data_IF_372910026325
#
_entry.id   IF_372910026325
#
_cell.length_a   1.000
_cell.length_b   1.000
_cell.length_c   1.000
_cell.angle_alpha   90.00
_cell.angle_beta   90.00
_cell.angle_gamma   90.00
#
_symmetry.space_group_name_H-M   'P 1'
#
loop_
_entity.id
_entity.type
_entity.pdbx_description
1 polymer ?
#
# COMPACT_ATOMS: atom_id res chain seq x y z
N UNK A 1 25.11 -9.49 14.08
CA UNK A 1 24.50 -9.03 14.49
C UNK A 1 23.29 -9.91 14.87
N UNK A 2 22.59 -10.05 15.36
CA UNK A 2 20.92 -11.24 15.50
C UNK A 2 20.03 -10.55 14.46
N UNK A 3 19.59 -11.20 13.61
CA UNK A 3 18.87 -10.46 12.53
C UNK A 3 16.84 -10.27 13.38
N UNK A 4 17.31 -9.01 12.86
CA UNK A 4 15.81 -8.15 13.75
C UNK A 4 14.94 -8.45 12.78
N UNK A 5 13.86 -9.00 13.35
CA UNK A 5 12.46 -9.23 12.90
C UNK A 5 12.03 -8.11 12.04
N UNK A 6 11.74 -8.62 10.56
CA UNK A 6 11.36 -7.20 9.60
C UNK A 6 9.99 -6.69 10.13
N UNK A 7 8.84 -7.39 11.27
CA UNK A 7 7.98 -6.67 11.90
C UNK A 7 8.42 -5.51 13.13
N UNK A 8 9.50 -6.02 13.98
CA UNK A 8 10.02 -4.97 14.61
C UNK A 8 11.09 -3.68 13.99
N UNK A 9 11.04 -4.11 12.77
CA UNK A 9 11.88 -2.99 12.15
C UNK A 9 10.78 -2.21 11.67
N UNK A 10 9.92 -2.77 11.00
CA UNK A 10 9.05 -1.72 10.61
C UNK A 10 8.53 -1.14 11.53
N UNK A 11 7.88 -1.41 12.54
CA UNK A 11 7.69 -0.29 13.82
C UNK A 11 8.47 0.48 14.48
N UNK A 12 9.82 -0.27 14.27
CA UNK A 12 10.79 0.96 14.70
C UNK A 12 11.23 2.69 13.81
N UNK A 13 11.41 1.63 12.45
CA UNK A 13 11.35 3.00 11.78
C UNK A 13 10.40 3.98 11.94
N UNK A 14 9.50 3.94 12.14
CA UNK A 14 8.01 4.70 12.13
C UNK A 14 8.27 5.10 13.61
N UNK A 15 8.43 5.03 14.66
CA UNK A 15 9.14 5.34 15.82
C UNK A 15 9.77 6.26 15.84
N UNK A 16 10.89 5.75 15.49
CA UNK A 16 12.68 6.85 15.45
C UNK A 16 12.21 7.80 14.34
N UNK A 17 11.29 7.88 13.12
CA UNK A 17 11.35 9.12 11.61
C UNK A 17 9.61 9.02 12.23
N UNK A 18 8.80 9.69 12.83
CA UNK A 18 7.52 10.27 12.79
C UNK A 18 7.53 10.74 11.86
N UNK A 19 7.93 11.93 11.06
CA UNK A 19 8.14 12.81 9.87
C UNK A 19 7.40 11.88 8.64
N UNK A 20 7.95 10.72 8.76
CA UNK A 20 7.86 9.32 7.55
C UNK A 20 6.29 9.17 7.73
N UNK A 21 5.65 8.76 8.48
CA UNK A 21 3.62 8.75 8.96
C UNK A 21 3.14 9.87 8.68
N UNK A 22 3.82 10.82 9.38
CA UNK A 22 3.38 12.08 9.36
C UNK A 22 2.62 12.72 7.97
N UNK A 23 4.29 12.60 7.22
CA UNK A 23 4.13 13.44 5.93
C UNK A 23 3.31 12.46 5.09
N UNK A 24 2.95 11.01 5.17
CA UNK A 24 2.03 9.89 4.71
C UNK A 24 0.31 10.69 4.92
N UNK A 25 0.31 10.71 6.31
CA UNK A 25 -1.13 11.20 7.05
C UNK A 25 -1.41 12.43 6.46
N UNK A 26 -0.40 13.75 6.38
CA UNK A 26 -0.82 15.01 5.97
C UNK A 26 -1.43 15.06 4.41
N UNK A 27 -0.76 14.46 3.21
CA UNK A 27 -1.18 14.67 2.04
C UNK A 27 -2.28 13.60 1.95
N UNK A 28 -2.21 12.26 2.41
CA UNK A 28 -3.80 11.43 2.53
C UNK A 28 -5.18 12.68 3.03
N UNK A 29 -4.67 13.10 3.85
CA UNK A 29 -5.80 13.87 4.56
C UNK A 29 -6.18 15.24 3.99
N UNK A 30 -5.28 15.52 3.57
CA UNK A 30 -5.35 17.03 2.63
C UNK A 30 -5.90 16.79 1.35
N UNK A 31 -6.02 16.00 0.86
CA UNK A 31 -6.60 15.03 -0.44
C UNK A 31 -8.33 14.56 -0.12
N UNK A 32 -8.33 13.96 1.17
CA UNK A 32 -9.30 13.37 2.05
C UNK A 32 -10.22 14.25 2.35
N UNK A 33 -9.74 15.55 2.96
CA UNK A 33 -10.70 17.20 3.10
C UNK A 33 -10.94 17.76 1.83
N UNK A 34 -10.22 18.10 0.78
CA UNK A 34 -10.57 18.66 -0.23
C UNK A 34 -11.36 17.80 -0.91
N UNK A 35 -11.69 15.81 -1.24
CA UNK A 35 -12.82 15.51 -1.32
C UNK A 35 -13.83 15.59 -0.50
N UNK A 36 -13.97 15.51 0.29
CA UNK A 36 -15.11 15.92 1.25
C UNK A 36 -15.83 17.17 1.14
N UNK A 37 -14.81 18.09 1.19
CA UNK A 37 -15.38 19.72 0.87
C UNK A 37 -15.89 19.32 -0.85
N UNK A 38 -15.31 18.98 -1.67
CA UNK A 38 -15.81 19.41 -3.09
C UNK A 38 -17.34 18.15 -3.09
N UNK A 39 -17.17 17.33 -2.78
CA UNK A 39 -18.50 16.31 -2.48
C UNK A 39 -19.92 17.50 -1.87
N UNK A 40 -19.21 17.76 -0.62
CA UNK A 40 -20.49 18.27 0.16
C UNK A 40 -21.28 19.68 -0.52
N UNK A 41 -20.33 20.35 -1.02
CA UNK A 41 -20.34 21.33 -1.92
C UNK A 41 -21.00 21.18 -3.55
N UNK A 42 -20.88 20.09 -3.96
CA UNK A 42 -21.40 19.18 -5.32
C UNK A 42 -23.00 18.99 -5.09
N UNK A 43 -22.88 18.23 -3.89
CA UNK A 43 -24.31 17.73 -3.14
C UNK A 43 -25.31 18.96 -2.96
N UNK A 44 -24.65 20.10 -2.35
CA UNK A 44 -25.61 21.16 -1.83
C UNK A 44 -26.35 21.72 -3.18
N UNK A 45 -24.99 22.17 -4.22
CA UNK A 45 -25.71 22.95 -5.37
C UNK A 45 -26.55 21.35 -6.53
N UNK A 46 -26.26 20.41 -6.06
CA UNK A 46 -27.54 19.92 -6.75
C UNK A 46 -28.63 19.86 -6.15
N UNK A 47 -28.79 19.64 -4.49
CA UNK A 47 -29.56 19.87 -3.59
C UNK A 47 -30.62 20.91 -3.92
N UNK A 48 -30.03 22.27 -4.61
CA UNK A 48 -30.01 23.77 -4.89
C UNK A 48 -31.16 23.61 -6.23
N UNK A 49 -30.62 22.89 -7.42
CA UNK A 49 -31.34 22.19 -8.75
C UNK A 49 -32.50 21.45 -8.33
N UNK A 50 -33.41 21.33 -6.86
CA UNK A 50 -34.13 20.32 -7.25
C UNK A 50 -35.27 21.10 -7.04
N UNK A 51 -36.35 21.02 -8.03
CA UNK A 51 -37.34 21.42 -8.20
C UNK A 51 -38.60 21.20 -6.81
N UNK A 52 -37.97 21.88 -5.52
CA UNK A 52 -39.23 21.57 -4.76
C UNK A 52 -40.67 21.95 -4.72
N UNK A 53 -41.89 21.65 -4.65
CA UNK A 53 -42.98 22.47 -4.76
C UNK A 53 -43.53 22.51 -3.48
N UNK A 54 -44.36 23.56 -2.98
CA UNK A 54 -45.02 23.15 -1.86
C UNK A 54 -46.18 22.26 -1.78
N UNK A 55 -46.51 21.55 -2.32
CA UNK A 55 -47.19 20.24 -2.58
C UNK A 55 -46.22 19.17 -1.92
N UNK A 56 -45.25 19.33 -2.49
CA UNK A 56 -44.13 17.95 -1.81
C UNK A 56 -43.68 18.43 -0.39
N UNK A 57 -43.47 19.39 0.10
CA UNK A 57 -43.44 19.82 1.56
C UNK A 57 -44.47 19.20 2.63
N UNK A 58 -45.91 19.62 2.06
CA UNK A 58 -46.97 18.91 2.63
C UNK A 58 -47.44 17.55 2.20
N UNK A 59 -47.22 17.07 1.13
CA UNK A 59 -46.70 15.61 1.45
C UNK A 59 -45.68 14.59 2.23
N UNK A 60 -44.58 15.50 2.29
CA UNK A 60 -43.67 14.86 3.28
C UNK A 60 -44.18 15.60 4.64
N UNK A 61 -44.92 16.41 4.96
CA UNK A 61 -45.39 16.51 6.24
C UNK A 61 -45.84 15.99 7.15
N UNK A 62 -46.60 14.91 5.61
CA UNK A 62 -47.71 14.31 6.52
C UNK A 62 -47.47 12.90 7.21
N UNK A 63 -46.05 12.78 6.93
CA UNK A 63 -45.48 11.79 7.47
C UNK A 63 -46.35 10.14 7.33
N UNK A 64 -46.85 10.09 5.68
CA UNK A 64 -47.61 8.73 5.33
C UNK A 64 -46.79 8.44 4.18
N UNK A 65 -46.24 7.36 4.58
CA UNK A 65 -45.09 6.66 3.56
C UNK A 65 -44.50 6.58 2.74
N UNK A 66 -46.71 5.86 1.74
CA UNK A 66 -47.27 6.10 0.14
C UNK A 66 -46.74 7.89 -0.30
N UNK A 67 -46.94 8.91 0.44
CA UNK A 67 -47.26 10.27 0.41
C UNK A 67 -45.81 10.75 0.12
N UNK A 68 -44.83 10.05 0.80
CA UNK A 68 -43.64 10.84 1.18
C UNK A 68 -42.39 9.99 -0.15
N UNK A 69 -42.94 8.77 -0.64
CA UNK A 69 -42.20 8.29 -1.45
C UNK A 69 -42.84 9.07 -2.81
N UNK A 70 -44.19 9.21 -3.28
CA UNK A 70 -44.51 9.94 -3.72
C UNK A 70 -44.12 11.03 -4.31
N UNK A 71 -44.30 12.30 -3.01
CA UNK A 71 -43.44 13.15 -3.58
C UNK A 71 -41.80 13.10 -3.75
N UNK A 72 -40.81 11.64 -3.00
CA UNK A 72 -39.65 12.06 -3.23
C UNK A 72 -39.19 11.56 -4.82
N UNK A 73 -39.95 10.88 -5.03
CA UNK A 73 -40.12 10.19 -6.48
C UNK A 73 -40.44 11.24 -7.83
N UNK A 74 -41.32 12.34 -7.27
CA UNK A 74 -41.37 13.62 -8.00
C UNK A 74 -40.19 14.21 -7.84
N UNK A 75 -39.49 14.52 -6.41
CA UNK A 75 -38.94 15.91 -6.46
C UNK A 75 -37.23 15.29 -7.49
N UNK A 76 -37.31 14.08 -7.52
CA UNK A 76 -36.23 13.12 -8.04
C UNK A 76 -36.40 12.85 -9.33
N UNK A 77 -37.30 13.30 -10.14
CA UNK A 77 -38.06 13.15 -11.37
C UNK A 77 -37.76 13.79 -12.62
N UNK A 78 -36.55 14.14 -12.91
CA UNK A 78 -35.66 14.86 -14.34
C UNK A 78 -34.41 15.01 -13.71
N UNK A 79 -34.13 14.87 -12.25
CA UNK A 79 -32.92 15.33 -11.86
C UNK A 79 -31.80 14.62 -11.95
N UNK A 80 -31.99 13.02 -12.12
CA UNK A 80 -31.35 11.63 -12.11
C UNK A 80 -30.31 12.11 -13.39
N UNK A 81 -30.69 12.63 -14.91
CA UNK A 81 -29.48 13.03 -15.60
C UNK A 81 -28.50 13.57 -15.05
N UNK A 82 -28.76 14.74 -14.47
CA UNK A 82 -27.77 15.93 -13.99
C UNK A 82 -27.14 14.75 -12.80
N UNK A 83 -27.84 14.35 -12.00
CA UNK A 83 -27.15 13.77 -10.76
C UNK A 83 -25.76 12.76 -11.43
N UNK A 84 -26.16 11.60 -12.45
CA UNK A 84 -25.66 11.20 -13.31
C UNK A 84 -24.18 12.00 -13.79
N UNK A 85 -24.35 12.87 -14.39
CA UNK A 85 -23.38 13.43 -15.37
C UNK A 85 -22.31 14.02 -14.38
N UNK A 86 -23.27 14.94 -13.40
CA UNK A 86 -22.12 15.66 -11.81
C UNK A 86 -21.31 14.43 -11.63
N UNK A 87 -21.77 12.87 -11.28
CA UNK A 87 -21.49 11.76 -10.41
C UNK A 87 -20.42 11.10 -11.61
N UNK A 88 -20.81 11.14 -12.61
CA UNK A 88 -19.10 11.06 -13.58
C UNK A 88 -18.23 12.03 -13.52
N UNK A 89 -18.35 13.01 -13.90
CA UNK A 89 -17.69 14.30 -13.82
C UNK A 89 -16.30 14.11 -12.20
N UNK A 90 -17.22 14.26 -11.38
CA UNK A 90 -16.85 13.95 -10.13
C UNK A 90 -15.94 13.02 -9.65
N UNK A 91 -15.91 12.24 -10.08
CA UNK A 91 -15.49 10.64 -10.07
C UNK A 91 -14.27 10.45 -10.89
N UNK A 92 -14.32 11.22 -12.08
CA UNK A 92 -13.15 11.18 -13.31
C UNK A 92 -12.46 12.13 -12.49
N UNK A 93 -12.51 13.04 -12.19
CA UNK A 93 -11.97 14.35 -11.34
C UNK A 93 -10.97 14.25 -9.97
N UNK A 94 -11.89 13.71 -9.11
CA UNK A 94 -11.56 12.95 -7.91
C UNK A 94 -9.87 11.96 -8.47
N UNK A 95 -10.71 10.48 -9.60
CA UNK A 95 -10.15 9.50 -9.64
C UNK A 95 -8.68 10.36 -10.02
N UNK A 96 -8.55 10.95 -11.16
CA UNK A 96 -7.02 11.74 -11.57
C UNK A 96 -6.42 12.27 -10.39
N UNK A 97 -6.88 13.00 -10.06
CA UNK A 97 -6.35 13.59 -8.73
C UNK A 97 -5.77 13.14 -7.76
N UNK A 98 -6.35 12.09 -6.85
CA UNK A 98 -5.97 11.13 -6.52
C UNK A 98 -4.21 10.12 -6.59
N UNK A 99 -5.10 9.94 -7.96
CA UNK A 99 -3.44 9.40 -9.03
C UNK A 99 -2.83 9.96 -9.00
N UNK A 100 -2.58 11.29 -9.43
CA UNK A 100 -1.67 12.30 -8.85
C UNK A 100 -1.27 12.46 -7.61
N UNK A 101 -1.69 12.84 -6.16
CA UNK A 101 -1.38 12.38 -5.34
C UNK A 101 -0.99 11.57 -4.47
N UNK A 102 -1.47 10.26 -4.96
CA UNK A 102 -1.25 9.15 -3.98
C UNK A 102 0.36 8.59 -5.32
N UNK A 103 0.48 9.38 -6.53
CA UNK A 103 1.91 8.58 -7.27
C UNK A 103 2.91 9.52 -6.54
N UNK A 104 2.96 10.79 -5.95
CA UNK A 104 3.43 11.45 -5.74
C UNK A 104 4.31 11.21 -3.87
N UNK A 105 2.85 11.24 -3.29
CA UNK A 105 3.42 10.86 -1.89
C UNK A 105 3.72 8.90 -1.77
N UNK A 106 3.31 8.70 -2.54
CA UNK A 106 4.01 6.85 -2.69
C UNK A 106 5.17 7.43 -3.20
N UNK A 107 5.99 7.69 -3.75
CA UNK A 107 6.90 8.32 -4.14
C UNK A 107 7.92 9.03 -3.06
N UNK A 108 7.57 9.68 -2.53
CA UNK A 108 8.31 10.33 -1.66
C UNK A 108 8.41 9.47 -0.36
N UNK A 109 7.44 8.60 0.42
CA UNK A 109 7.48 8.13 1.61
C UNK A 109 8.17 6.76 1.21
N UNK A 110 7.91 6.34 -0.26
CA UNK A 110 9.16 5.52 -0.70
C UNK A 110 10.30 5.50 -0.30
N UNK A 111 10.68 6.66 -1.27
CA UNK A 111 12.11 7.17 -1.17
C UNK A 111 12.93 7.63 -0.16
N UNK A 112 11.92 8.19 1.33
CA UNK A 112 12.46 8.28 2.42
C UNK A 112 12.70 7.34 3.54
N UNK A 113 11.84 5.96 2.99
CA UNK A 113 12.14 4.78 3.95
C UNK A 113 13.06 4.08 3.31
N UNK A 114 13.17 3.96 1.76
CA UNK A 114 14.60 3.18 1.09
C UNK A 114 15.83 3.82 1.28
N UNK A 115 15.63 5.38 1.86
CA UNK A 115 17.33 6.28 2.14
C UNK A 115 17.25 6.10 3.79
N UNK A 116 16.01 5.40 4.51
CA UNK A 116 16.67 5.02 5.66
C UNK A 116 17.15 3.62 5.77
N UNK A 117 16.67 2.75 4.95
CA UNK A 117 17.28 1.27 5.20
C UNK A 117 18.83 0.84 4.35
N UNK A 118 19.10 2.07 3.84
CA UNK A 118 20.11 2.46 2.49
C UNK A 118 21.44 2.71 3.64
N UNK A 119 21.28 3.41 4.64
CA UNK A 119 22.36 4.16 5.18
C UNK A 119 23.68 3.26 5.99
N UNK A 120 24.37 2.26 5.29
CA UNK A 120 25.65 1.16 5.78
C UNK A 120 26.73 1.15 4.20
N UNK A 121 26.00 1.20 2.80
CA UNK A 121 26.82 0.98 1.95
C UNK A 121 27.85 1.86 1.32
N UNK A 122 27.60 3.05 1.93
CA UNK A 122 28.75 4.03 1.36
C UNK A 122 30.12 4.83 1.98
N UNK A 123 30.28 3.61 3.11
CA UNK A 123 32.05 3.23 3.14
C UNK A 123 32.96 3.29 2.15
N UNK A 124 32.43 2.63 0.86
CA UNK A 124 32.83 2.26 -0.05
C UNK A 124 32.66 3.84 -1.29
N UNK A 125 33.87 4.39 -1.08
CA UNK A 125 34.11 5.59 -2.54
C UNK A 125 34.07 4.97 -3.79
N UNK A 126 32.91 4.14 -4.33
CA UNK A 126 32.76 3.75 -5.63
C UNK A 126 32.90 5.26 -6.60
N UNK A 127 33.65 5.45 -7.23
CA UNK A 127 33.93 6.66 -8.04
C UNK A 127 33.54 6.20 -9.76
N UNK A 128 32.45 5.25 -9.66
CA UNK A 128 31.35 5.05 -10.30
C UNK A 128 30.23 5.78 -10.54
N UNK A 129 29.55 6.21 -9.27
CA UNK A 129 28.39 6.87 -9.56
C UNK A 129 28.53 8.24 -9.84
N UNK A 130 29.42 9.42 -10.22
CA UNK A 130 29.51 10.52 -11.18
C UNK A 130 29.07 10.34 -12.46
N UNK A 131 28.87 9.32 -13.28
CA UNK A 131 28.78 9.21 -14.32
C UNK A 131 27.15 9.17 -14.97
N UNK A 132 26.52 8.49 -13.95
CA UNK A 132 24.91 8.25 -14.37
C UNK A 132 24.34 9.67 -14.66
N UNK A 133 23.43 9.84 -15.10
CA UNK A 133 22.37 10.73 -15.79
C UNK A 133 21.43 10.27 -15.12
N UNK A 134 21.18 10.78 -13.53
CA UNK A 134 20.08 10.02 -12.58
C UNK A 134 18.49 10.84 -13.16
N UNK A 135 18.77 11.76 -13.52
CA UNK A 135 17.34 12.97 -14.46
C UNK A 135 16.53 11.58 -15.27
N UNK A 136 17.29 10.26 -16.17
CA UNK A 136 16.42 9.91 -16.97
C UNK A 136 15.72 8.96 -16.27
N UNK A 137 16.36 8.16 -14.88
CA UNK A 137 15.79 7.05 -14.56
C UNK A 137 14.51 7.35 -13.62
N UNK A 138 14.36 8.61 -12.85
CA UNK A 138 13.33 9.10 -11.63
C UNK A 138 12.33 9.52 -12.75
N UNK A 139 12.08 9.95 -13.95
CA UNK A 139 10.98 10.15 -15.14
C UNK A 139 10.03 8.58 -14.88
N UNK A 140 10.80 7.76 -15.33
CA UNK A 140 10.61 6.56 -15.31
C UNK A 140 9.54 5.65 -14.44
N UNK A 141 10.41 5.78 -13.04
CA UNK A 141 9.63 5.56 -11.86
C UNK A 141 8.55 6.05 -11.05
N UNK A 142 7.81 7.74 -11.95
CA UNK A 142 6.77 8.33 -11.48
C UNK A 142 5.78 8.05 -12.75
N UNK A 143 6.15 7.37 -13.82
CA UNK A 143 5.17 7.21 -14.70
C UNK A 143 4.63 6.04 -14.31
N UNK A 144 5.54 4.84 -14.41
CA UNK A 144 5.24 3.50 -13.49
C UNK A 144 4.46 3.78 -12.24
N UNK A 145 4.89 4.66 -11.17
CA UNK A 145 3.73 4.92 -9.95
C UNK A 145 2.20 4.97 -10.49
N UNK A 146 2.33 5.95 -11.77
CA UNK A 146 0.93 6.49 -11.73
C UNK A 146 0.09 5.79 -12.37
N UNK A 147 0.96 4.34 -13.37
CA UNK A 147 0.43 3.57 -14.53
C UNK A 147 0.11 2.37 -12.64
N UNK A 148 1.04 2.58 -11.52
CA UNK A 148 0.22 1.55 -10.89
C UNK A 148 -1.10 2.09 -10.29
N UNK A 149 -1.01 3.00 -9.60
CA UNK A 149 -2.06 3.92 -9.26
C UNK A 149 -3.21 4.24 -9.99
N UNK A 150 -3.50 4.35 -11.42
CA UNK A 150 -4.52 4.02 -12.47
C UNK A 150 -4.90 2.46 -12.38
N UNK A 151 -4.07 1.52 -11.98
CA UNK A 151 -4.81 0.53 -12.17
C UNK A 151 -5.26 0.06 -10.65
N UNK A 152 -5.33 0.43 -9.80
CA UNK A 152 -5.74 0.74 -8.24
C UNK A 152 -7.15 1.49 -8.61
N UNK A 153 -7.04 2.61 -9.30
CA UNK A 153 -8.63 3.43 -9.71
C UNK A 153 -9.77 2.43 -10.83
N UNK A 154 -8.77 1.62 -11.40
CA UNK A 154 -9.57 0.92 -12.38
C UNK A 154 -10.33 -0.57 -11.63
N UNK A 155 -9.20 -1.12 -10.74
CA UNK A 155 -9.69 -2.25 -9.88
C UNK A 155 -10.56 -1.36 -8.85
N UNK A 156 -10.69 -0.25 -8.24
CA UNK A 156 -12.22 0.34 -7.59
C UNK A 156 -13.03 0.36 -8.68
N UNK A 157 -13.39 0.68 -9.64
CA UNK A 157 -14.46 0.35 -10.51
C UNK A 157 -14.38 -1.10 -10.74
N UNK A 158 -13.73 -1.61 -11.06
CA UNK A 158 -14.25 -3.62 -11.50
C UNK A 158 -14.46 -3.87 -10.23
N UNK A 159 -14.33 -3.45 -9.24
CA UNK A 159 -15.08 -4.08 -7.56
C UNK A 159 -16.44 -3.54 -7.61
N UNK A 160 -16.72 -1.85 -7.59
CA UNK A 160 -17.85 -1.46 -8.21
C UNK A 160 -18.75 -2.09 -8.73
N UNK A 161 -18.20 -2.74 -10.23
CA UNK A 161 -18.87 -3.17 -11.38
C UNK A 161 -19.28 -4.42 -10.99
N UNK A 162 -18.60 -5.28 -9.81
CA UNK A 162 -18.26 -6.95 -9.62
C UNK A 162 -19.51 -6.57 -8.32
N UNK A 163 -19.40 -5.45 -7.42
CA UNK A 163 -20.73 -5.90 -6.40
C UNK A 163 -22.18 -5.20 -6.75
N UNK A 164 -22.65 -4.33 -8.03
CA UNK A 164 -23.70 -4.22 -8.56
C UNK A 164 -23.76 -6.14 -9.60
N UNK A 165 -23.04 -6.58 -10.23
CA UNK A 165 -23.30 -7.57 -10.62
C UNK A 165 -23.96 -8.80 -9.79
N UNK A 166 -23.13 -8.73 -8.88
CA UNK A 166 -23.04 -9.74 -7.76
C UNK A 166 -24.92 -9.47 -7.29
N UNK A 167 -25.27 -8.33 -6.60
CA UNK A 167 -26.66 -7.44 -6.34
C UNK A 167 -27.45 -8.27 -7.23
N UNK A 168 -27.48 -8.38 -9.35
CA UNK A 168 -28.15 -8.23 -9.78
C UNK A 168 -28.64 -9.72 -10.10
N UNK A 169 -27.27 -10.36 -9.86
CA UNK A 169 -27.40 -12.39 -10.41
C UNK A 169 -27.77 -12.83 -8.91
N UNK A 170 -27.97 -12.19 -7.41
CA UNK A 170 -28.75 -12.81 -6.49
C UNK A 170 -29.86 -11.83 -6.61
N UNK A 171 -30.43 -11.14 -7.32
CA UNK A 171 -31.91 -10.51 -7.49
C UNK A 171 -32.67 -11.42 -8.64
N UNK A 172 -31.58 -12.02 -9.76
CA UNK A 172 -32.37 -12.97 -11.03
C UNK A 172 -32.63 -14.06 -10.78
N UNK A 173 -32.20 -14.51 -10.04
CA UNK A 173 -32.37 -15.65 -9.50
C UNK A 173 -33.80 -16.28 -8.42
N UNK A 174 -34.18 -15.28 -7.99
CA UNK A 174 -36.08 -15.24 -7.56
C UNK A 174 -36.94 -14.68 -7.90
N UNK A 175 -37.67 -15.59 -8.41
CA UNK A 175 -39.30 -15.36 -9.06
C UNK A 175 -39.49 -13.89 -8.54
N UNK A 176 -40.65 -13.14 -9.03
CA UNK A 176 -41.28 -12.16 -8.62
C UNK A 176 -42.70 -13.26 -7.86
N UNK A 177 -43.19 -14.66 -8.18
CA UNK A 177 -43.69 -15.32 -7.74
C UNK A 177 -43.50 -15.60 -6.13
N UNK A 178 -42.54 -15.98 -5.48
CA UNK A 178 -42.32 -16.32 -4.59
C UNK A 178 -40.67 -15.52 -3.96
N UNK A 179 -40.76 -14.34 -3.48
CA UNK A 179 -39.87 -13.47 -2.75
C UNK A 179 -39.22 -13.98 -2.06
N UNK A 180 -37.88 -14.81 -1.82
CA UNK A 180 -37.65 -15.19 -0.94
C UNK A 180 -36.20 -14.46 -0.19
N UNK A 181 -36.07 -13.22 0.13
CA UNK A 181 -34.94 -12.13 0.39
C UNK A 181 -34.04 -12.56 1.50
N UNK A 182 -34.40 -13.74 2.14
CA UNK A 182 -33.06 -14.58 2.51
C UNK A 182 -32.01 -15.47 1.73
N UNK A 183 -32.73 -15.68 0.56
CA UNK A 183 -31.80 -16.64 -0.22
C UNK A 183 -31.11 -15.86 -1.18
N UNK A 184 -31.98 -14.17 -1.09
CA UNK A 184 -31.44 -13.20 -2.37
C UNK A 184 -29.98 -12.86 -1.55
N UNK A 185 -30.13 -12.62 0.09
CA UNK A 185 -29.18 -11.79 0.86
C UNK A 185 -27.73 -13.26 1.21
N UNK A 186 -28.47 -14.87 1.34
CA UNK A 186 -27.66 -15.73 1.50
C UNK A 186 -26.65 -15.93 -0.19
N UNK A 187 -27.12 -15.34 -1.13
CA UNK A 187 -25.79 -15.58 -2.23
C UNK A 187 -25.44 -14.09 -2.27
N UNK A 188 -26.23 -12.91 -2.18
CA UNK A 188 -25.30 -11.86 -2.58
C UNK A 188 -24.33 -11.48 -1.29
N UNK A 189 -24.33 -12.21 -0.49
CA UNK A 189 -22.96 -11.82 1.29
C UNK A 189 -21.68 -13.18 0.49
N UNK A 190 -21.95 -14.05 0.06
CA UNK A 190 -20.58 -14.48 0.03
C UNK A 190 -19.86 -14.11 -1.66
N UNK A 191 -20.51 -13.74 -3.04
CA UNK A 191 -20.54 -13.08 -3.89
C UNK A 191 -19.72 -11.50 -3.19
N UNK A 192 -20.70 -11.06 -2.51
CA UNK A 192 -19.56 -9.47 -2.17
C UNK A 192 -18.27 -10.15 -1.68
N UNK A 193 -18.51 -10.70 -0.78
CA UNK A 193 -17.13 -11.30 0.33
C UNK A 193 -16.10 -11.60 -0.60
N UNK A 194 -16.44 -12.72 -1.85
CA UNK A 194 -15.70 -12.82 -2.71
C UNK A 194 -14.86 -11.60 -3.83
N UNK A 195 -15.57 -10.73 -4.43
CA UNK A 195 -15.34 -9.81 -4.86
C UNK A 195 -14.29 -8.38 -3.76
N UNK A 196 -14.65 -8.74 -2.69
CA UNK A 196 -14.32 -7.76 -1.31
C UNK A 196 -12.95 -8.37 -1.14
N UNK A 197 -12.85 -9.71 -0.93
CA UNK A 197 -11.32 -10.57 -0.75
C UNK A 197 -10.34 -10.07 -2.44
N UNK A 198 -11.13 -10.80 -3.44
CA UNK A 198 -10.03 -10.12 -4.60
C UNK A 198 -9.78 -8.77 -4.18
N UNK A 199 -10.76 -7.64 -4.41
CA UNK A 199 -10.12 -6.30 -4.18
C UNK A 199 -8.99 -6.03 -3.53
N UNK A 200 -9.15 -6.68 -2.26
CA UNK A 200 -8.48 -6.92 -1.26
C UNK A 200 -7.04 -6.93 -1.35
N UNK A 201 -6.52 -8.30 -2.12
CA UNK A 201 -5.81 -9.06 -2.26
C UNK A 201 -4.95 -7.92 -3.12
N UNK A 202 -5.53 -8.06 -4.21
CA UNK A 202 -5.06 -7.29 -5.78
C UNK A 202 -4.43 -5.74 -5.11
N UNK A 203 -5.54 -5.22 -4.14
CA UNK A 203 -4.76 -3.67 -3.65
C UNK A 203 -3.59 -3.83 -3.20
N UNK A 204 -3.66 -4.71 -2.40
CA UNK A 204 -2.41 -5.37 -1.70
C UNK A 204 -0.77 -5.34 -2.58
N UNK A 205 -1.36 -6.42 -3.51
CA UNK A 205 0.06 -6.37 -4.63
C UNK A 205 0.58 -5.14 -5.30
N UNK A 206 -0.73 -4.40 -5.58
CA UNK A 206 -0.11 -3.25 -5.99
C UNK A 206 0.16 -1.89 -5.11
N UNK A 207 0.08 -2.53 -4.01
CA UNK A 207 1.22 -1.31 -2.78
C UNK A 207 2.22 -1.96 -2.47
N UNK A 208 2.47 -3.54 -2.68
CA UNK A 208 3.58 -4.15 -2.60
C UNK A 208 4.56 -3.68 -4.23
N UNK A 209 4.01 -3.70 -4.94
CA UNK A 209 4.93 -3.42 -6.63
C UNK A 209 5.37 -1.93 -6.45
N UNK A 210 4.46 -1.09 -5.55
CA UNK A 210 5.13 0.55 -5.66
C UNK A 210 6.45 0.50 -4.84
N UNK A 211 6.78 -0.13 -4.49
CA UNK A 211 8.76 -0.55 -3.67
C UNK A 211 9.46 -1.12 -4.47
N UNK A 212 9.08 -1.76 -5.59
CA UNK A 212 10.17 -2.31 -6.21
C UNK A 212 10.00 -1.01 -7.56
N UNK A 213 9.38 -0.23 -8.12
CA UNK A 213 9.26 0.94 -8.66
C UNK A 213 10.18 1.62 -8.05
N UNK A 214 10.32 2.32 -6.76
CA UNK A 214 11.13 3.03 -6.88
C UNK A 214 12.64 2.67 -5.98
N UNK A 215 12.91 1.41 -5.55
CA UNK A 215 13.96 0.52 -5.50
C UNK A 215 14.69 0.41 -6.83
N UNK A 216 14.05 -0.45 -7.42
CA UNK A 216 14.58 -1.06 -8.65
C UNK A 216 14.65 -0.49 -10.33
N UNK A 217 13.48 0.70 -9.92
CA UNK A 217 13.56 1.65 -10.91
C UNK A 217 12.89 0.27 -12.16
N UNK A 218 11.88 -0.29 -11.47
CA UNK A 218 11.21 -1.18 -12.36
C UNK A 218 9.95 -0.54 -13.30
N UNK A 219 9.61 -0.97 -14.50
CA UNK A 219 8.37 -0.77 -15.18
C UNK A 219 7.41 -1.24 -14.13
N UNK A 220 5.82 -0.68 -14.92
CA UNK A 220 5.01 -1.14 -14.19
C UNK A 220 4.71 -2.96 -13.77
N UNK A 221 5.14 -3.41 -15.02
CA UNK A 221 4.52 -4.90 -14.68
C UNK A 221 6.07 -5.47 -14.53
N UNK A 222 6.96 -5.21 -14.30
CA UNK A 222 8.19 -5.60 -13.58
C UNK A 222 8.43 -5.54 -12.24
N UNK A 223 7.49 -4.75 -12.05
CA UNK A 223 7.43 -4.27 -10.39
C UNK A 223 6.25 -5.45 -10.29
N UNK A 224 5.46 -5.41 -10.52
CA UNK A 224 4.22 -6.63 -10.38
C UNK A 224 4.51 -7.92 -10.11
N UNK A 225 5.36 -8.25 -10.90
CA UNK A 225 6.04 -9.62 -11.55
C UNK A 225 7.02 -9.59 -10.21
N UNK A 226 8.02 -8.62 -9.74
CA UNK A 226 8.89 -8.57 -8.63
C UNK A 226 7.82 -8.81 -7.71
N UNK A 227 7.09 -8.26 -6.88
CA UNK A 227 6.07 -8.43 -6.46
C UNK A 227 5.66 -9.46 -6.36
N UNK A 228 5.57 -10.60 -7.01
CA UNK A 228 4.79 -12.22 -6.79
C UNK A 228 6.07 -12.69 -6.40
N UNK A 229 7.40 -12.44 -7.23
CA UNK A 229 8.04 -13.09 -6.83
C UNK A 229 8.66 -13.30 -5.44
N UNK A 230 8.49 -11.78 -4.84
CA UNK A 230 8.95 -12.09 -3.33
C UNK A 230 7.80 -12.37 -2.46
N UNK A 231 6.73 -12.84 -2.88
CA UNK A 231 5.63 -13.72 -1.90
C UNK A 231 5.65 -15.18 -2.21
N UNK A 232 6.52 -15.05 -3.18
CA UNK A 232 6.49 -16.95 -3.73
C UNK A 232 8.15 -17.04 -2.83
N UNK A 233 8.99 -16.16 -2.56
CA UNK A 233 9.85 -16.75 -2.72
C UNK A 233 10.21 -16.60 -0.86
N UNK A 234 8.94 -15.71 -0.32
CA UNK A 234 9.55 -15.41 1.29
C UNK A 234 7.81 -14.92 1.76
N UNK A 235 7.30 -15.52 1.35
CA UNK A 235 5.76 -15.91 1.92
C UNK A 235 5.82 -15.57 3.92
N UNK A 236 6.34 -16.40 4.16
CA UNK A 236 6.56 -16.42 5.87
C UNK A 236 6.46 -15.24 6.14
N UNK A 237 7.83 -14.34 5.78
CA UNK A 237 7.90 -12.89 6.51
C UNK A 237 6.96 -12.09 6.20
N UNK A 238 6.46 -12.02 4.59
CA UNK A 238 5.15 -11.32 4.38
C UNK A 238 4.23 -11.26 4.65
N UNK A 239 3.80 -12.50 5.15
CA UNK A 239 2.43 -12.59 5.88
C UNK A 239 2.73 -12.55 7.51
N UNK A 240 3.89 -12.61 8.00
CA UNK A 240 4.09 -11.98 9.97
C UNK A 240 4.11 -11.13 9.32
N UNK A 241 4.73 -9.74 8.81
CA UNK A 241 3.83 -8.50 8.43
C UNK A 241 3.22 -7.87 7.98
N UNK A 242 2.22 -8.66 7.40
CA UNK A 242 0.74 -8.48 7.58
C UNK A 242 0.08 -8.81 8.48
N UNK A 243 -0.14 -9.91 8.79
CA UNK A 243 -0.79 -9.90 10.03
C UNK A 243 -0.60 -9.57 11.29
N UNK A 244 0.57 -9.14 11.73
CA UNK A 244 0.45 -8.58 13.30
C UNK A 244 0.33 -6.97 12.96
N UNK A 245 0.33 -6.32 11.62
CA UNK A 245 -0.24 -4.81 11.53
C UNK A 245 -1.47 -5.00 11.53
N UNK A 246 -2.42 -6.25 10.80
CA UNK A 246 -3.36 -6.09 10.58
C UNK A 246 -4.18 -6.86 12.05
N UNK A 247 -3.72 -7.04 12.82
CA UNK A 247 -4.11 -7.69 14.22
C UNK A 247 -4.01 -6.18 15.31
N UNK A 248 -3.14 -5.18 14.97
CA UNK A 248 -2.69 -3.93 15.80
C UNK A 248 -4.02 -3.22 15.49
N UNK A 249 -4.06 -3.26 13.55
CA UNK A 249 -5.62 -2.84 13.29
C UNK A 249 -6.92 -2.80 13.92
N UNK A 250 -7.33 -4.09 14.03
CA UNK A 250 -8.05 -5.16 14.43
C UNK A 250 -8.55 -4.25 16.10
N UNK A 251 -7.41 -4.25 16.85
CA UNK A 251 -7.32 -4.08 18.31
C UNK A 251 -7.37 -2.56 18.15
N UNK A 252 -6.63 -1.68 17.89
CA UNK A 252 -6.99 -0.13 17.28
C UNK A 252 -8.62 0.15 16.92
N UNK A 253 -9.44 -0.60 15.94
CA UNK A 253 -10.39 -0.78 15.52
C UNK A 253 -11.63 -0.41 16.99
N UNK A 254 -11.27 -2.00 17.86
CA UNK A 254 -12.14 -2.62 18.75
C UNK A 254 -11.81 -1.61 20.12
N UNK A 255 -10.49 -0.70 20.12
CA UNK A 255 -10.54 0.12 21.21
C UNK A 255 -11.56 1.65 20.63
N UNK A 256 -11.33 1.96 19.46
CA UNK A 256 -11.99 3.40 18.94
C UNK A 256 -13.75 3.02 18.81
N UNK A 257 -14.22 2.10 18.64
CA UNK A 257 -15.05 1.66 18.59
C UNK A 257 -16.38 1.62 20.18
N UNK A 258 -15.04 0.88 20.57
CA UNK A 258 -15.63 0.95 22.45
C UNK A 258 -15.53 2.62 23.29
N UNK A 259 -14.26 3.38 22.20
CA UNK A 259 -14.56 5.27 22.94
C UNK A 259 -15.53 5.62 22.01
N UNK A 260 -15.84 5.47 20.98
CA UNK A 260 -17.34 5.95 20.94
C UNK A 260 -18.49 6.21 21.31
N UNK A 261 -18.77 4.79 21.67
CA UNK A 261 -19.78 4.42 22.61
C UNK A 261 -20.09 5.38 23.70
N UNK A 262 -18.78 6.34 24.43
CA UNK A 262 -18.78 7.20 25.48
C UNK A 262 -19.36 8.62 24.74
N UNK A 263 -19.45 8.98 23.97
CA UNK A 263 -20.11 10.73 23.66
C UNK A 263 -21.45 10.04 23.07
N UNK A 264 -21.64 9.11 22.74
CA UNK A 264 -22.95 8.44 21.95
C UNK A 264 -23.87 8.23 23.13
N UNK A 265 -22.95 7.50 24.24
CA UNK A 265 -24.22 7.85 25.97
C UNK A 265 -24.66 8.76 26.34
N UNK A 266 -23.89 9.92 25.99
CA UNK A 266 -24.29 11.46 26.15
C UNK A 266 -25.37 12.09 25.29
N UNK A 267 -25.92 11.23 24.34
CA UNK A 267 -26.62 11.90 22.84
C UNK A 267 -28.17 12.62 23.96
N UNK A 268 -28.61 12.11 24.91
CA UNK A 268 -29.66 12.82 25.49
C UNK A 268 -29.39 14.00 26.61
N UNK A 269 -27.67 14.00 27.00
CA UNK A 269 -28.18 14.88 27.67
C UNK A 269 -26.73 16.20 27.23
N UNK A 270 -26.21 15.84 26.38
CA UNK A 270 -25.15 16.95 25.50
C UNK A 270 -26.23 17.66 24.31
N UNK A 271 -25.15 18.93 23.63
CA UNK A 271 -25.82 19.55 22.10
C UNK A 271 -25.59 18.57 21.64
N UNK A 272 -26.10 18.25 20.24
CA UNK A 272 -25.63 17.14 19.12
C UNK A 272 -24.80 17.31 18.60
N UNK A 273 -23.83 18.80 18.84
CA UNK A 273 -22.52 19.30 17.90
C UNK A 273 -21.66 18.26 19.28
N UNK A 274 -22.07 18.62 20.31
CA UNK A 274 -20.58 18.10 21.34
C UNK A 274 -20.72 16.54 20.74
N UNK A 275 -21.91 15.86 20.75
CA UNK A 275 -21.54 14.63 20.49
C UNK A 275 -20.84 14.29 19.31
N UNK A 276 -21.01 14.88 18.52
CA UNK A 276 -20.83 14.16 17.07
C UNK A 276 -19.70 15.21 16.68
N UNK A 277 -18.86 15.79 17.44
CA UNK A 277 -17.60 16.49 17.39
C UNK A 277 -16.52 15.17 18.28
N UNK A 278 -16.83 14.65 19.50
CA UNK A 278 -16.56 13.91 19.98
C UNK A 278 -16.56 12.55 19.31
N UNK A 279 -17.37 11.76 18.45
CA UNK A 279 -17.34 10.71 17.83
C UNK A 279 -16.42 11.06 16.41
N UNK A 280 -16.69 11.89 15.52
CA UNK A 280 -15.52 12.62 14.58
C UNK A 280 -14.25 12.91 15.21
N UNK A 281 -13.66 13.60 16.42
CA UNK A 281 -12.36 13.55 16.98
C UNK A 281 -12.10 12.07 17.69
N UNK A 282 -13.02 11.24 17.61
CA UNK A 282 -11.88 9.80 18.39
C UNK A 282 -12.11 8.70 16.34
N UNK A 283 -13.29 9.45 15.55
CA UNK A 283 -12.64 8.57 14.48
C UNK A 283 -11.69 9.22 13.61
N UNK A 284 -11.56 10.53 13.81
CA UNK A 284 -10.54 11.14 13.24
C UNK A 284 -8.74 10.45 13.58
N UNK A 285 -8.70 10.27 15.08
CA UNK A 285 -7.28 9.84 15.95
C UNK A 285 -7.81 8.25 15.02
N UNK A 286 -8.39 7.48 15.23
CA UNK A 286 -8.38 6.54 14.78
C UNK A 286 -8.12 5.81 13.23
N UNK A 287 -8.28 7.09 12.39
CA UNK A 287 -7.64 7.06 10.75
C UNK A 287 -6.17 7.17 11.18
N UNK A 288 -5.74 8.37 11.89
CA UNK A 288 -4.49 8.76 11.92
C UNK A 288 -3.58 7.57 12.74
N UNK A 289 -4.20 6.55 13.39
CA UNK A 289 -3.46 4.93 13.64
C UNK A 289 -3.49 4.29 12.92
N UNK A 290 -5.12 4.37 12.20
CA UNK A 290 -5.00 3.57 10.72
C UNK A 290 -3.07 3.50 9.86
N UNK A 291 -3.71 5.11 9.76
CA UNK A 291 -2.69 5.62 8.70
C UNK A 291 -0.85 4.93 9.15
N UNK A 292 -0.67 5.14 10.70
CA UNK A 292 0.45 5.33 10.82
C UNK A 292 0.99 3.83 10.86
N UNK A 293 -0.19 2.45 11.09
CA UNK A 293 0.29 1.11 10.98
C UNK A 293 0.18 0.84 9.52
N UNK A 294 -0.46 1.35 8.69
CA UNK A 294 -0.14 1.25 7.26
C UNK A 294 1.62 1.80 7.02
N UNK A 295 1.82 2.95 6.93
CA UNK A 295 3.24 3.00 7.18
C UNK A 295 4.57 2.10 7.84
N UNK A 296 4.15 1.86 9.03
CA UNK A 296 5.07 0.90 9.65
C UNK A 296 5.02 -0.62 9.36
N UNK A 297 3.51 -1.36 8.29
CA UNK A 297 3.40 -2.11 7.38
C UNK A 297 4.43 -2.08 6.07
N UNK A 298 3.98 -1.20 5.82
CA UNK A 298 5.24 -0.56 4.60
C UNK A 298 7.01 -0.79 4.56
N UNK A 299 7.03 0.16 5.60
CA UNK A 299 8.25 -0.29 6.51
C UNK A 299 8.73 -1.30 6.86
N UNK A 300 8.21 -2.59 6.91
CA UNK A 300 8.31 -3.75 6.82
C UNK A 300 8.81 -4.43 5.48
N UNK A 301 7.87 -4.31 4.86
CA UNK A 301 8.18 -5.03 3.62
C UNK A 301 9.39 -4.40 2.94
N UNK A 302 9.77 -3.19 3.07
CA UNK A 302 10.92 -2.72 2.19
C UNK A 302 12.34 -3.45 3.30
N UNK A 303 12.22 -3.44 4.58
CA UNK A 303 12.83 -4.05 5.50
C UNK A 303 13.02 -5.48 4.80
N UNK A 304 12.30 -6.44 4.42
CA UNK A 304 12.74 -7.69 3.92
C UNK A 304 12.91 -7.75 2.79
N UNK A 305 12.27 -6.64 1.75
CA UNK A 305 13.61 -6.30 0.49
C UNK A 305 14.77 -6.29 0.86
N UNK A 306 15.08 -5.52 1.23
CA UNK A 306 16.63 -4.82 1.66
C UNK A 306 17.85 -5.86 2.19
N UNK A 307 16.81 -6.81 3.13
CA UNK A 307 17.38 -7.88 3.89
C UNK A 307 18.33 -9.10 2.53
N UNK A 308 16.96 -9.45 1.41
CA UNK A 308 17.49 -10.09 -0.12
C UNK A 308 18.39 -9.76 -0.28
N UNK A 309 19.11 -8.80 -0.24
CA UNK A 309 20.28 -8.12 -1.05
C UNK A 309 21.00 -8.31 -0.50
N UNK A 310 21.36 -8.27 1.05
CA UNK A 310 22.34 -8.33 1.86
C UNK A 310 22.81 -9.64 1.68
N UNK A 311 24.60 -9.49 1.36
CA UNK A 311 25.64 -11.08 1.37
C UNK A 311 25.30 -11.55 1.73
N UNK A 312 25.01 -13.28 2.26
CA UNK A 312 25.05 -13.79 3.21
C UNK A 312 26.43 -13.52 4.06
N UNK A 313 26.26 -12.64 5.73
CA UNK A 313 27.27 -12.82 6.76
C UNK A 313 28.15 -13.73 6.60
N UNK A 314 29.29 -13.56 5.83
CA UNK A 314 30.01 -14.70 5.79
C UNK A 314 30.06 -15.26 7.24
N UNK A 315 29.58 -16.62 7.90
CA UNK A 315 30.02 -17.00 8.99
C UNK A 315 31.42 -16.92 8.93
N UNK A 316 31.65 -15.91 9.56
CA UNK A 316 33.60 -16.13 10.15
C UNK A 316 33.08 -17.27 10.72
N UNK A 317 33.44 -18.66 10.10
CA UNK A 317 33.73 -19.83 11.04
C UNK A 317 34.94 -19.07 12.05
N UNK A 318 34.91 -19.18 13.27
CA UNK A 318 35.88 -18.69 14.18
C UNK A 318 36.98 -19.70 13.54
N UNK A 319 38.04 -19.78 13.01
CA UNK A 319 39.00 -20.81 13.11
C UNK A 319 39.74 -20.51 14.08
N UNK A 320 39.76 -21.71 15.02
CA UNK A 320 39.45 -21.80 16.45
C UNK A 320 41.26 -21.16 16.34
N UNK A 321 41.67 -20.32 16.68
CA UNK A 321 43.32 -20.00 17.02
C UNK A 321 43.68 -20.44 18.11
N UNK A 322 44.40 -21.87 17.44
CA UNK A 322 44.85 -22.63 18.26
C UNK A 322 46.16 -21.79 19.13
N UNK A 323 45.79 -21.93 20.32
CA UNK A 323 47.14 -21.20 21.43
C UNK A 323 48.21 -21.46 20.62
N UNK A 324 48.72 -19.76 20.67
CA UNK A 324 49.63 -19.51 20.48
C UNK A 324 51.04 -19.98 21.13
N UNK A 325 51.98 -20.59 20.40
CA UNK A 325 52.81 -21.10 21.10
C UNK A 325 54.08 -19.76 21.14
N UNK A 326 54.19 -19.64 22.50
CA UNK A 326 55.11 -19.15 23.16
C UNK A 326 56.80 -19.09 21.85
N UNK A 327 56.78 -17.96 21.51
CA UNK A 327 57.84 -17.61 20.20
C UNK A 327 59.05 -17.62 21.26
N UNK A 328 59.83 -18.64 21.58
CA UNK A 328 61.25 -18.82 22.01
C UNK A 328 62.35 -18.37 20.81
N UNK A 329 62.76 -17.28 20.76
CA UNK A 329 64.21 -17.05 19.78
C UNK A 329 65.18 -18.16 19.91
N UNK A 330 65.06 -18.71 18.94
CA UNK A 330 66.63 -19.80 18.52
C UNK A 330 66.96 -19.50 17.46
N UNK A 331 68.53 -19.25 17.32
CA UNK A 331 69.12 -19.13 16.07
C UNK A 331 69.31 -19.71 14.76
N UNK A 332 70.31 -18.91 13.77
CA UNK A 332 69.75 -19.40 12.23
C UNK A 332 70.75 -20.79 12.39
N UNK A 333 70.16 -21.44 11.54
CA UNK A 333 70.75 -22.73 11.28
C UNK A 333 70.56 -23.21 9.76
N UNK A 334 71.43 -23.01 8.82
CA UNK A 334 72.04 -23.86 8.05
C UNK A 334 70.44 -24.40 7.20
N UNK A 335 70.14 -24.11 5.66
CA UNK A 335 69.93 -25.03 4.71
C UNK A 335 70.50 -26.07 4.62
N UNK A 336 68.92 -27.25 4.18
CA UNK A 336 69.60 -27.89 2.79
C UNK A 336 68.99 -27.50 1.85
N UNK A 337 69.58 -27.13 0.72
CA UNK A 337 68.91 -26.79 -0.53
C UNK A 337 68.13 -28.33 -0.98
N UNK A 338 67.21 -27.80 -1.61
CA UNK A 338 66.21 -28.39 -1.98
C UNK A 338 66.48 -28.44 -4.07
N UNK A 339 67.14 -29.75 -4.65
CA UNK A 339 67.02 -29.29 -5.74
C UNK A 339 66.24 -29.75 -6.90
N UNK A 340 65.09 -29.53 -6.59
CA UNK A 340 64.31 -30.28 -7.41
C UNK A 340 63.00 -29.45 -7.72
N UNK A 341 63.03 -27.81 -8.14
CA UNK A 341 61.83 -27.48 -8.69
C UNK A 341 62.32 -26.25 -9.65
N UNK A 342 63.68 -26.51 -10.28
CA UNK A 342 64.06 -25.90 -11.58
C UNK A 342 63.68 -26.91 -12.90
N UNK A 343 62.61 -26.91 -13.51
CA UNK A 343 62.17 -27.29 -14.62
C UNK A 343 60.73 -27.29 -15.02
N UNK A 344 60.10 -25.75 -15.17
CA UNK A 344 58.77 -26.03 -15.97
C UNK A 344 58.75 -24.45 -16.31
N UNK A 345 59.92 -24.01 -17.15
CA UNK A 345 59.62 -22.88 -18.23
C UNK A 345 59.99 -23.39 -19.23
N UNK A 346 58.54 -23.62 -20.21
CA UNK A 346 58.55 -23.98 -21.80
C UNK A 346 57.25 -22.78 -22.14
N UNK A 347 58.16 -21.91 -22.99
CA UNK A 347 57.26 -21.14 -23.96
C UNK A 347 57.29 -21.79 -25.32
N UNK A 348 56.00 -22.04 -25.76
CA UNK A 348 55.94 -21.93 -27.16
C UNK A 348 54.49 -21.22 -27.65
N UNK A 349 54.38 -20.27 -28.70
CA UNK A 349 54.16 -19.52 -29.32
C UNK A 349 52.58 -19.84 -30.39
N UNK A 350 52.05 -19.07 -30.89
CA UNK A 350 50.86 -18.65 -31.06
C UNK A 350 50.96 -19.31 -32.91
N UNK A 351 49.82 -19.01 -33.44
CA UNK A 351 48.79 -19.38 -34.28
C UNK A 351 48.58 -20.26 -35.28
N UNK A 352 48.19 -21.14 -35.81
CA UNK A 352 48.07 -21.63 -37.55
C UNK A 352 46.33 -21.38 -37.80
N UNK A 353 46.32 -20.59 -38.83
CA UNK A 353 45.33 -20.26 -39.78
C UNK A 353 45.26 -21.49 -40.80
N UNK A 354 43.87 -21.83 -40.80
CA UNK A 354 43.75 -22.75 -41.93
C UNK A 354 41.48 -23.02 -41.82
N UNK A 355 41.55 -22.08 -42.84
CA UNK A 355 40.45 -21.74 -44.29
C UNK A 355 40.41 -23.08 -44.79
N UNK A 356 39.37 -23.14 -45.70
CA UNK A 356 38.58 -24.35 -45.83
C UNK A 356 37.60 -24.55 -45.04
N UNK A 357 36.08 -24.51 -46.00
CA UNK A 357 35.24 -24.51 -47.52
C UNK A 357 33.79 -24.15 -47.02
#
# INVERSE_FOLDING_TARGET
>A
MKPHSPTLEGFRAVFREPALPLGEIAWRWSFGAATSLLLGLSLLEYLDTLPVSVGDLLLLRSRQPLLVSQAITHIFHGSAFRFVMATIVLFFTLALGWTVAASLGRAATLKALLDWFTPRRDDVPDASRLRSPQTGKQHSSMRSLMALNLLRVALILATSLGVVAAAILAGFLFSDADPQPGLVFLLFVPLFVLVWLMWSVLNWFLSLASVFVMRDNQDTFGAIAAAVVLCREHLGPVVAVGFWFSLAHILAFIAATTVVAFPMAFAGILPIGVVLGGVLLVTLLYFAVADFLYVGRLAGYVCIVEQRDSPPEREVTAQPTGPEGTQSFHAPALRPQSDDDIMSDIPLSPPTAEALS
#
